data_IF_667313954328
#
_entry.id   IF_667313954328
#
_cell.length_a   1.000
_cell.length_b   1.000
_cell.length_c   1.000
_cell.angle_alpha   90.00
_cell.angle_beta   90.00
_cell.angle_gamma   90.00
#
_symmetry.space_group_name_H-M   'P 1'
#
loop_
_entity.id
_entity.type
_entity.pdbx_description
1 polymer ?
#
# COMPACT_ATOMS: atom_id res chain seq x y z
N UNK A 1 18.86 9.61 -3.38
CA UNK A 1 17.46 9.44 -3.24
C UNK A 1 17.37 8.92 -2.13
N UNK A 2 16.42 9.03 -1.25
CA UNK A 2 15.31 8.06 0.10
C UNK A 2 14.53 7.33 -0.26
N UNK A 3 14.68 6.62 0.63
CA UNK A 3 13.67 5.13 -0.15
C UNK A 3 12.67 5.09 1.24
N UNK A 4 11.30 4.26 1.11
CA UNK A 4 11.17 4.25 2.24
C UNK A 4 11.33 2.74 2.94
N UNK A 5 11.94 2.64 4.25
CA UNK A 5 12.39 1.58 4.53
C UNK A 5 11.50 1.41 5.91
N UNK A 6 10.66 0.48 5.86
CA UNK A 6 9.47 -0.25 6.73
C UNK A 6 9.57 -1.79 6.57
N UNK A 7 9.07 -2.28 7.54
CA UNK A 7 9.20 -4.00 7.54
C UNK A 7 8.44 -4.34 6.62
N UNK A 8 8.42 -5.43 5.68
CA UNK A 8 7.50 -5.55 4.47
C UNK A 8 7.55 -4.43 3.74
N UNK A 9 8.57 -3.43 3.02
CA UNK A 9 8.45 -3.19 1.98
C UNK A 9 9.81 -3.34 1.64
N UNK A 10 9.69 -3.82 0.06
CA UNK A 10 11.08 -4.14 -0.64
C UNK A 10 12.01 -3.07 -0.78
N UNK A 11 13.05 -3.18 -0.33
CA UNK A 11 14.52 -2.03 -0.45
C UNK A 11 14.64 -1.07 -1.49
N UNK A 12 14.55 -0.48 -1.93
CA UNK A 12 14.82 0.80 -3.41
C UNK A 12 13.64 1.06 -3.84
N UNK A 13 12.45 0.27 -3.30
CA UNK A 13 11.68 -0.14 -4.43
C UNK A 13 10.78 1.58 -4.71
N UNK A 14 10.47 1.82 -3.58
CA UNK A 14 9.63 3.37 -3.09
C UNK A 14 10.37 4.25 -3.18
N UNK A 15 10.18 5.24 -3.85
CA UNK A 15 11.18 6.20 -3.27
C UNK A 15 10.21 7.43 -2.33
N UNK A 16 10.59 7.57 -0.62
CA UNK A 16 10.26 8.37 -0.56
C UNK A 16 9.63 9.86 -0.80
N UNK A 17 8.49 10.19 -0.16
CA UNK A 17 8.21 11.25 -0.43
C UNK A 17 7.18 11.93 0.89
N UNK A 18 7.75 12.83 1.03
CA UNK A 18 7.02 13.64 2.49
C UNK A 18 5.81 13.32 3.11
N UNK A 19 4.88 14.17 1.70
CA UNK A 19 3.58 14.16 2.46
C UNK A 19 3.00 12.77 2.14
N UNK A 20 3.50 11.43 1.45
CA UNK A 20 2.83 10.16 1.74
C UNK A 20 3.10 9.79 2.71
N UNK A 21 4.48 9.94 3.26
CA UNK A 21 4.71 9.43 4.35
C UNK A 21 3.57 9.92 5.74
N UNK A 22 3.55 11.27 5.61
CA UNK A 22 2.58 12.00 6.62
C UNK A 22 1.16 11.50 6.78
N UNK A 23 0.85 11.48 5.11
CA UNK A 23 -0.81 10.92 5.44
C UNK A 23 -0.83 9.29 5.53
N UNK A 24 0.27 8.60 5.28
CA UNK A 24 0.23 7.29 5.56
C UNK A 24 0.21 7.03 7.65
N UNK A 25 1.35 8.07 7.99
CA UNK A 25 1.06 7.86 9.75
C UNK A 25 -0.14 8.21 9.83
N UNK A 26 -0.62 8.87 9.64
CA UNK A 26 -2.33 9.58 10.04
C UNK A 26 -3.37 7.99 9.67
N UNK A 27 -3.58 7.70 8.54
CA UNK A 27 -3.63 6.57 8.54
C UNK A 27 -3.71 5.63 9.34
N UNK A 28 -2.66 5.12 9.62
CA UNK A 28 -2.22 4.50 10.37
C UNK A 28 -2.69 4.19 11.88
N UNK A 29 -3.30 5.69 12.71
CA UNK A 29 -3.46 5.88 13.91
C UNK A 29 -5.00 5.92 13.85
N UNK A 30 -5.49 6.11 12.83
CA UNK A 30 -7.63 6.08 12.63
C UNK A 30 -7.71 5.92 11.50
N UNK A 31 -9.14 6.03 11.09
CA UNK A 31 -10.00 5.52 10.07
C UNK A 31 -9.98 6.62 9.31
N UNK A 32 -9.55 6.73 8.09
CA UNK A 32 -8.87 7.98 7.28
C UNK A 32 -9.68 7.78 5.75
N UNK A 33 -9.93 9.33 5.39
CA UNK A 33 -10.34 9.28 3.67
C UNK A 33 -9.21 10.24 3.43
N UNK A 34 -8.23 9.81 2.42
CA UNK A 34 -7.26 10.39 1.65
C UNK A 34 -8.01 10.78 0.41
N UNK A 35 -7.86 12.18 0.18
CA UNK A 35 -8.44 12.81 -0.68
C UNK A 35 -6.87 13.45 -1.70
N UNK A 36 -6.51 12.88 -2.56
CA UNK A 36 -5.64 13.10 -3.69
C UNK A 36 -5.91 13.31 -4.97
N UNK A 37 -5.71 14.01 -5.92
CA UNK A 37 -5.17 13.71 -7.15
C UNK A 37 -4.81 12.74 -7.83
N UNK A 38 -5.52 11.76 -9.16
CA UNK A 38 -4.90 10.67 -9.76
C UNK A 38 -3.33 10.90 -9.81
N UNK A 39 -2.27 10.21 -9.73
CA UNK A 39 -1.07 10.37 -10.06
C UNK A 39 0.29 10.66 -9.09
N UNK A 40 -0.66 11.19 -8.35
CA UNK A 40 0.24 11.80 -6.68
C UNK A 40 0.42 10.42 -6.05
N UNK A 41 0.46 8.84 -6.45
CA UNK A 41 0.86 7.94 -5.66
C UNK A 41 0.09 7.82 -4.35
N UNK A 42 -1.09 7.87 -4.46
CA UNK A 42 -2.01 7.24 -3.59
C UNK A 42 -1.77 5.81 -2.97
N UNK A 43 -1.43 4.81 -4.41
CA UNK A 43 -0.95 3.55 -3.63
C UNK A 43 0.37 3.40 -3.02
N UNK A 44 1.32 3.90 -3.20
CA UNK A 44 2.32 3.79 -2.03
C UNK A 44 2.06 4.67 -0.70
N UNK A 45 0.96 5.55 -0.56
CA UNK A 45 0.57 5.37 0.95
C UNK A 45 -0.35 4.31 1.11
N UNK A 46 -1.07 3.82 0.83
CA UNK A 46 -1.67 2.16 1.43
C UNK A 46 -0.79 1.47 1.03
N UNK A 47 0.15 1.18 0.71
CA UNK A 47 1.56 0.65 0.38
C UNK A 47 2.08 0.59 1.74
N UNK A 48 2.71 1.59 2.57
CA UNK A 48 2.73 2.16 3.84
C UNK A 48 2.15 1.39 4.99
N UNK A 49 0.84 1.83 4.69
CA UNK A 49 -0.22 1.31 5.59
C UNK A 49 -0.06 -0.17 5.75
N UNK A 50 -0.41 -0.78 4.66
CA UNK A 50 -0.80 -2.42 4.80
C UNK A 50 0.67 -2.67 5.42
N UNK A 51 1.74 -2.24 5.06
CA UNK A 51 2.87 -2.76 5.47
C UNK A 51 3.25 -2.67 7.10
N UNK A 52 2.43 -1.44 7.28
CA UNK A 52 2.65 -1.53 9.39
C UNK A 52 1.57 -2.22 9.89
N UNK A 53 0.77 -2.01 9.18
CA UNK A 53 -0.86 -2.54 9.77
C UNK A 53 -0.25 -4.15 10.28
N UNK A 54 0.05 -5.04 8.99
CA UNK A 54 0.67 -6.69 8.92
C UNK A 54 2.30 -6.42 9.59
N UNK A 55 2.40 -5.51 10.37
CA UNK A 55 4.08 -5.60 11.38
C UNK A 55 3.33 -5.78 12.22
N UNK A 56 2.36 -5.56 12.66
CA UNK A 56 1.71 -6.12 14.38
C UNK A 56 1.46 -7.07 14.31
N UNK A 57 1.37 -8.21 12.99
CA UNK A 57 1.17 -9.39 13.62
C UNK A 57 -0.29 -9.73 13.69
N UNK A 58 -1.72 -9.34 13.38
CA UNK A 58 -2.68 -9.72 13.59
C UNK A 58 -3.46 -8.81 12.79
N UNK A 59 -4.62 -9.86 11.91
CA UNK A 59 -5.29 -9.67 11.10
C UNK A 59 -5.22 -10.10 9.71
N UNK A 60 -5.50 -9.01 8.90
CA UNK A 60 -5.03 -8.92 7.35
C UNK A 60 -6.31 -8.13 6.42
N UNK A 61 -5.31 -7.77 5.48
CA UNK A 61 -6.17 -6.43 4.53
C UNK A 61 -6.71 -7.05 3.61
N UNK A 62 -8.11 -5.93 2.91
CA UNK A 62 -9.18 -6.56 2.10
C UNK A 62 -8.53 -5.41 1.16
N UNK A 63 -8.43 -5.23 0.22
CA UNK A 63 -7.68 -4.22 -1.15
C UNK A 63 -9.22 -4.57 -1.79
N UNK A 64 -9.73 -3.23 -2.12
CA UNK A 64 -11.01 -3.50 -2.80
C UNK A 64 -10.40 -2.07 -3.84
N UNK A 65 -10.99 -2.78 -5.33
CA UNK A 65 -10.77 -1.82 -6.35
C UNK A 65 -11.97 -1.87 -7.52
N UNK A 66 -12.61 -0.98 -8.12
CA UNK A 66 -13.91 -0.71 -9.02
C UNK A 66 -14.43 -1.74 -10.10
N UNK A 67 -12.77 -2.01 -10.77
CA UNK A 67 -12.64 -2.34 -12.12
C UNK A 67 -11.56 -3.72 -11.76
N UNK A 68 -12.10 -5.29 -12.79
CA UNK A 68 -10.94 -6.22 -12.39
C UNK A 68 -9.44 -5.54 -13.51
N UNK A 69 -9.61 -4.22 -14.10
CA UNK A 69 -8.33 -3.88 -14.16
C UNK A 69 -7.57 -3.18 -13.06
N UNK A 70 -7.90 -2.32 -12.44
CA UNK A 70 -8.03 -1.63 -11.07
C UNK A 70 -7.12 -2.77 -10.28
N UNK A 71 -7.61 -3.68 -9.96
CA UNK A 71 -7.70 -4.60 -9.19
C UNK A 71 -6.35 -5.59 -9.57
N UNK A 72 -6.14 -5.79 -10.84
CA UNK A 72 -4.74 -6.25 -11.02
C UNK A 72 -3.55 -5.58 -10.84
N UNK A 73 -3.92 -3.86 -11.18
CA UNK A 73 -3.12 -3.02 -11.11
C UNK A 73 -2.57 -2.90 -9.81
N UNK A 74 -3.23 -2.82 -8.70
CA UNK A 74 -3.10 -3.09 -7.58
C UNK A 74 -2.11 -4.34 -7.01
N UNK A 75 -2.80 -5.33 -7.70
CA UNK A 75 -2.36 -6.80 -7.31
C UNK A 75 -0.72 -6.67 -7.47
N UNK A 76 -0.41 -6.43 -8.61
CA UNK A 76 1.22 -6.42 -9.36
C UNK A 76 1.81 -4.98 -8.65
N UNK A 77 1.32 -4.35 -8.78
CA UNK A 77 2.04 -2.90 -7.40
C UNK A 77 2.30 -3.71 -6.30
N UNK A 78 1.57 -4.20 -5.47
CA UNK A 78 1.77 -4.78 -4.30
C UNK A 78 2.51 -6.01 -4.45
N UNK A 79 2.78 -6.87 -5.28
CA UNK A 79 3.64 -7.79 -5.00
C UNK A 79 4.94 -7.65 -5.35
N UNK A 80 4.95 -6.52 -5.97
CA UNK A 80 6.54 -5.95 -6.33
C UNK A 80 7.05 -5.36 -5.35
N UNK A 81 6.38 -4.42 -4.51
CA UNK A 81 6.74 -3.16 -3.70
C UNK A 81 6.90 -4.11 -2.64
N UNK A 82 6.20 -5.09 -1.89
CA UNK A 82 6.29 -6.05 -0.55
C UNK A 82 6.94 -7.14 -0.48
N UNK A 83 7.06 -7.68 0.67
CA UNK A 83 8.22 -9.09 0.85
C UNK A 83 7.27 -9.79 1.35
N UNK A 84 5.68 -9.62 1.11
CA UNK A 84 4.64 -10.58 1.61
C UNK A 84 4.35 -11.38 0.24
N UNK A 85 4.66 -12.74 0.55
CA UNK A 85 4.14 -13.34 -0.51
C UNK A 85 2.89 -14.10 -0.46
N UNK A 86 2.14 -13.83 0.71
CA UNK A 86 1.11 -14.64 0.66
C UNK A 86 -0.31 -13.33 0.30
N UNK A 87 -0.42 -12.94 -1.19
CA UNK A 87 -0.74 -11.85 -0.98
C UNK A 87 -2.27 -12.42 -2.48
N UNK A 88 -3.16 -12.64 -2.81
CA UNK A 88 -4.52 -13.22 -3.05
C UNK A 88 -5.04 -12.05 -4.21
N UNK A 89 -5.51 -12.56 -5.30
CA UNK A 89 -6.52 -11.65 -6.35
C UNK A 89 -7.61 -12.49 -6.24
N UNK A 90 -8.67 -11.89 -6.19
CA UNK A 90 -10.15 -12.40 -6.04
C UNK A 90 -11.29 -11.42 -7.29
N UNK A 91 -11.48 -11.94 -8.44
CA UNK A 91 -12.51 -11.37 -9.50
C UNK A 91 -13.40 -12.08 -9.22
N UNK A 92 -14.33 -11.73 -9.88
CA UNK A 92 -15.94 -11.91 -11.34
C UNK A 92 -15.40 -12.65 -11.74
N UNK A 93 -15.95 -13.91 -12.55
CA UNK A 93 -15.40 -14.66 -13.93
C UNK A 93 -16.02 -13.19 -14.85
#
# INVERSE_FOLDING_TARGET
MEYIDRKYVQKNSIEKREYQVNLANQAMQENCIVVLPTGLGKTAIALQVIAEYLSKGVGGILFLAPTRVLVNQHYEFLKQNLTIDDISLITGE
#
